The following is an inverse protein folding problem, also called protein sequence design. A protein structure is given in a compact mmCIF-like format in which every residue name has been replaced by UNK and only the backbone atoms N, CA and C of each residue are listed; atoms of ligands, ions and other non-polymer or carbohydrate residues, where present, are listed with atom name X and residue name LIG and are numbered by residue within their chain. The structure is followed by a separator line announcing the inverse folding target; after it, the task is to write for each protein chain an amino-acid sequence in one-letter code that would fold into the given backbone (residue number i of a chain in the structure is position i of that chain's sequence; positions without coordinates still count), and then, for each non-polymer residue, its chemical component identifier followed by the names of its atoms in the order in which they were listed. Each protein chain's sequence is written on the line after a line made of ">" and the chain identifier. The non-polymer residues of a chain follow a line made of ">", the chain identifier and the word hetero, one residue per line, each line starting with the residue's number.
data_IF_613914195925
#
_entry.id   IF_613914195925
#
_cell.length_a   1.000
_cell.length_b   1.000
_cell.length_c   1.000
_cell.angle_alpha   90.00
_cell.angle_beta   90.00
_cell.angle_gamma   90.00
#
_symmetry.space_group_name_H-M   'P 1'
#
loop_
_entity.id
_entity.type
_entity.pdbx_description
1 polymer ?
#
# COMPACT_ATOMS: atom_id res chain seq x y z
N UNK A 1 30.87 -10.78 -4.96
CA UNK A 1 32.05 -10.44 -3.95
C UNK A 1 32.21 -8.95 -3.38
N UNK A 2 31.27 -7.66 -3.72
CA UNK A 2 30.63 -6.46 -2.77
C UNK A 2 30.03 -6.88 -1.54
N UNK A 3 29.24 -7.99 -1.40
CA UNK A 3 28.22 -8.58 -0.54
C UNK A 3 29.08 -9.22 0.77
N UNK A 4 30.48 -9.06 0.45
CA UNK A 4 31.49 -9.42 1.78
C UNK A 4 31.81 -8.60 2.43
N UNK A 5 32.29 -7.20 1.68
CA UNK A 5 32.83 -6.25 2.64
C UNK A 5 31.57 -4.97 2.65
N UNK A 6 30.56 -4.87 2.06
CA UNK A 6 29.18 -4.54 2.77
C UNK A 6 27.86 -5.12 2.82
N UNK A 7 27.93 -6.04 3.68
CA UNK A 7 27.00 -7.08 3.89
C UNK A 7 25.86 -5.66 4.18
N UNK A 8 24.73 -6.46 3.57
CA UNK A 8 22.74 -5.88 3.63
C UNK A 8 22.80 -5.68 5.04
N UNK A 9 22.33 -4.98 5.71
CA UNK A 9 21.79 -5.18 7.06
C UNK A 9 20.04 -4.93 7.32
N UNK A 10 19.90 -5.57 7.97
CA UNK A 10 18.18 -5.21 8.51
C UNK A 10 18.36 -3.76 8.62
N UNK A 11 17.11 -2.96 8.60
CA UNK A 11 16.55 -1.64 8.57
C UNK A 11 16.16 -1.53 10.13
N UNK A 12 15.68 -2.20 10.85
CA UNK A 12 14.79 -2.34 11.86
C UNK A 12 16.18 -2.81 13.09
N UNK A 13 16.30 -3.90 13.04
CA UNK A 13 17.73 -3.98 14.09
C UNK A 13 18.85 -3.87 13.50
N UNK A 14 19.57 -3.86 12.43
CA UNK A 14 20.93 -3.77 12.24
C UNK A 14 21.82 -4.90 11.52
N UNK A 15 20.67 -5.60 11.75
CA UNK A 15 21.80 -7.39 11.94
C UNK A 15 22.39 -7.68 10.32
N UNK A 16 23.40 -8.30 9.87
CA UNK A 16 23.65 -8.32 8.87
C UNK A 16 22.80 -9.71 8.28
N UNK A 17 22.81 -9.91 6.65
CA UNK A 17 22.33 -10.32 5.86
C UNK A 17 21.23 -10.13 5.03
N UNK A 18 20.53 -9.51 5.60
CA UNK A 18 19.04 -9.14 4.69
C UNK A 18 18.94 -7.49 4.90
N UNK A 19 17.93 -7.07 4.00
CA UNK A 19 17.56 -5.51 4.30
C UNK A 19 16.29 -5.70 5.42
N UNK A 20 15.72 -6.77 5.36
CA UNK A 20 14.36 -7.09 6.49
C UNK A 20 15.08 -8.50 6.90
N UNK A 21 15.20 -8.95 8.26
CA UNK A 21 15.16 -10.32 8.64
C UNK A 21 14.10 -10.80 8.80
N UNK A 22 13.48 -11.92 8.65
CA UNK A 22 12.49 -13.20 9.11
C UNK A 22 12.15 -12.06 10.41
N UNK A 23 13.06 -12.58 12.04
CA UNK A 23 12.10 -12.15 13.28
C UNK A 23 11.82 -10.46 13.08
N UNK A 24 12.03 -9.53 12.53
CA UNK A 24 11.99 -8.10 12.29
C UNK A 24 10.57 -7.68 11.43
N UNK A 25 10.49 -8.94 9.99
CA UNK A 25 9.21 -8.86 9.09
C UNK A 25 8.18 -9.37 9.92
N UNK A 26 8.48 -10.24 10.70
CA UNK A 26 7.01 -10.95 12.01
C UNK A 26 6.78 -10.22 12.93
N UNK A 27 7.97 -9.41 13.63
CA UNK A 27 7.33 -8.88 14.68
C UNK A 27 6.59 -6.77 13.70
N UNK A 28 6.66 -7.07 13.10
CA UNK A 28 6.44 -5.35 12.48
C UNK A 28 4.94 -5.51 13.30
N UNK A 29 4.36 -3.73 13.45
CA UNK A 29 3.18 -3.81 13.96
C UNK A 29 1.79 -4.74 13.05
N UNK A 30 1.09 -4.91 13.97
CA UNK A 30 -0.24 -5.52 13.04
C UNK A 30 -1.22 -4.88 13.29
N UNK A 31 -2.23 -4.83 11.94
CA UNK A 31 -3.63 -3.91 12.23
C UNK A 31 -4.85 -4.55 13.04
N UNK A 32 -4.55 -5.74 14.26
CA UNK A 32 -5.66 -6.40 14.57
C UNK A 32 -6.09 -7.44 13.82
N UNK A 33 -7.10 -8.36 14.54
CA UNK A 33 -7.22 -9.29 13.95
C UNK A 33 -8.90 -8.94 13.05
N UNK A 34 -9.38 -7.78 13.52
CA UNK A 34 -10.86 -7.53 13.64
C UNK A 34 -10.90 -6.49 12.67
N UNK A 35 -11.32 -6.32 11.89
CA UNK A 35 -11.14 -5.13 11.11
C UNK A 35 -12.56 -4.67 9.76
N UNK A 36 -12.74 -3.79 9.58
CA UNK A 36 -13.79 -2.89 8.65
C UNK A 36 -13.37 -4.15 7.54
N UNK A 37 -14.89 -4.56 7.00
CA UNK A 37 -14.80 -5.51 5.66
C UNK A 37 -14.38 -4.34 4.73
N UNK A 38 -14.51 -3.43 4.64
CA UNK A 38 -15.00 -2.49 3.16
C UNK A 38 -13.45 -2.09 3.38
N UNK A 39 -12.72 -0.98 4.51
CA UNK A 39 -11.27 -0.71 3.73
C UNK A 39 -10.13 -1.05 4.73
N UNK A 40 -10.80 -2.26 5.63
CA UNK A 40 -9.47 -2.62 6.28
C UNK A 40 -9.14 -1.93 7.87
N UNK A 41 -9.78 -1.14 7.88
CA UNK A 41 -9.14 -0.45 9.26
C UNK A 41 -10.02 -1.43 10.44
N UNK A 42 -8.88 -1.28 11.41
CA UNK A 42 -9.00 -2.24 12.61
C UNK A 42 -10.21 -0.97 13.68
N UNK A 43 -11.43 -2.50 13.67
CA UNK A 43 -12.09 -1.83 15.03
C UNK A 43 -13.00 -2.83 15.95
N UNK A 44 -13.44 -1.96 16.84
CA UNK A 44 -13.46 -3.17 17.97
C UNK A 44 -14.48 -4.68 17.78
N UNK A 45 -15.40 -4.45 16.79
CA UNK A 45 -16.22 -5.86 16.40
C UNK A 45 -16.00 -5.84 15.04
N UNK A 46 -16.38 -7.11 14.24
CA UNK A 46 -16.73 -7.18 12.42
C UNK A 46 -17.63 -6.10 12.41
N UNK A 47 -17.48 -5.43 10.99
CA UNK A 47 -18.14 -4.15 10.57
C UNK A 47 -18.06 -4.21 9.04
N UNK A 48 -19.07 -4.15 8.55
CA UNK A 48 -19.48 -3.69 7.10
C UNK A 48 -18.56 -2.99 6.15
N UNK A 49 -18.94 -1.54 6.58
CA UNK A 49 -18.25 -0.17 6.98
C UNK A 49 -18.22 0.19 8.45
N UNK A 50 -16.79 0.98 8.84
CA UNK A 50 -16.20 1.29 9.96
C UNK A 50 -16.78 2.82 9.91
N UNK A 51 -16.77 4.12 10.74
CA UNK A 51 -16.80 5.20 10.25
C UNK A 51 -15.61 5.83 9.69
N UNK A 52 -14.90 5.19 8.95
CA UNK A 52 -13.69 5.98 8.40
C UNK A 52 -14.39 5.72 7.46
N UNK A 53 -15.34 4.45 6.66
CA UNK A 53 -15.41 4.98 5.38
C UNK A 53 -17.08 4.23 4.91
N UNK A 54 -17.55 4.99 6.33
CA UNK A 54 -19.04 5.05 6.23
C UNK A 54 -19.83 6.39 5.35
N UNK A 55 -20.72 6.60 4.74
CA UNK A 55 -21.06 7.66 3.86
C UNK A 55 -19.82 7.88 2.94
N UNK A 56 -19.35 7.32 2.35
CA UNK A 56 -18.13 6.97 1.23
C UNK A 56 -18.42 6.48 0.17
N UNK A 57 -18.46 7.00 -1.16
CA UNK A 57 -18.84 5.49 -2.37
C UNK A 57 -17.42 5.28 -2.92
N UNK A 58 -16.75 4.47 -2.19
CA UNK A 58 -15.00 4.11 -2.88
C UNK A 58 -15.61 2.79 -3.70
N UNK A 59 -14.50 3.59 -4.86
CA UNK A 59 -14.45 2.43 -6.12
C UNK A 59 -14.58 1.12 -5.72
N UNK A 60 -13.23 0.69 -5.38
CA UNK A 60 -12.79 -0.69 -5.00
C UNK A 60 -13.94 -1.40 -3.75
N UNK A 61 -13.89 -2.64 -4.45
CA UNK A 61 -14.75 -3.84 -2.85
C UNK A 61 -14.02 -3.77 -1.70
N UNK A 62 -13.01 -3.82 -1.53
CA UNK A 62 -11.98 -4.10 0.16
C UNK A 62 -11.03 -3.72 -0.36
N UNK A 63 -10.17 -2.69 0.63
CA UNK A 63 -8.40 -2.59 1.02
C UNK A 63 -8.48 -3.43 2.12
N UNK A 64 -7.18 -4.18 1.80
CA UNK A 64 -6.50 -5.18 2.99
C UNK A 64 -5.16 -4.51 3.23
N UNK A 65 -4.11 -4.57 4.42
CA UNK A 65 -2.62 -3.85 4.46
C UNK A 65 -2.28 -4.62 5.63
N UNK A 66 -0.84 -5.22 5.28
CA UNK A 66 0.03 -6.09 6.02
C UNK A 66 0.49 -5.70 7.60
N UNK A 67 0.34 -3.89 7.25
CA UNK A 67 1.12 -3.74 8.41
C UNK A 67 0.40 -2.52 9.26
N UNK A 68 0.23 -1.87 10.57
CA UNK A 68 0.25 -0.68 10.81
C UNK A 68 1.31 0.32 10.51
N UNK A 69 0.96 1.68 10.26
CA UNK A 69 1.92 2.98 9.49
C UNK A 69 2.55 3.02 10.96
N UNK A 70 3.34 2.78 11.67
CA UNK A 70 3.73 2.70 12.74
C UNK A 70 5.02 1.96 13.16
N UNK A 71 5.76 3.05 14.20
CA UNK A 71 6.82 2.32 14.79
C UNK A 71 8.34 1.57 13.74
N UNK A 72 8.25 0.64 13.46
CA UNK A 72 9.47 0.04 12.52
C UNK A 72 9.05 -0.27 11.26
N UNK A 73 7.81 0.04 10.86
CA UNK A 73 7.07 0.03 9.41
C UNK A 73 7.05 1.28 8.85
N UNK A 74 7.26 2.20 10.10
CA UNK A 74 8.00 3.66 8.74
C UNK A 74 8.91 3.83 8.63
N UNK A 75 9.80 3.16 9.53
CA UNK A 75 11.69 3.00 9.27
C UNK A 75 11.57 2.33 8.39
N UNK A 76 11.05 0.81 8.06
CA UNK A 76 11.04 0.03 6.75
C UNK A 76 10.67 0.89 5.45
N UNK A 77 9.53 1.91 5.41
CA UNK A 77 9.48 2.69 4.42
C UNK A 77 9.94 3.99 4.28
N UNK A 78 10.39 4.53 5.26
CA UNK A 78 11.51 5.36 4.74
C UNK A 78 12.48 5.23 4.45
N UNK A 79 13.48 3.82 5.05
CA UNK A 79 14.17 3.21 4.34
C UNK A 79 14.18 2.68 2.44
N UNK A 80 12.60 2.60 2.25
CA UNK A 80 12.64 1.83 0.71
C UNK A 80 12.40 3.16 -0.06
N UNK A 81 11.87 4.04 0.61
CA UNK A 81 11.17 5.16 -0.16
C UNK A 81 12.83 6.26 -0.38
N UNK A 82 13.41 6.37 0.31
CA UNK A 82 14.27 7.66 0.31
C UNK A 82 15.54 6.87 0.74
N UNK A 83 16.37 5.39 0.45
CA UNK A 83 17.68 5.28 0.90
C UNK A 83 17.61 4.12 -0.57
N UNK A 84 17.15 4.08 -1.35
CA UNK A 84 16.67 3.81 -3.04
C UNK A 84 17.10 1.91 -1.88
N UNK A 85 16.75 1.46 -0.96
CA UNK A 85 17.04 0.00 -1.08
C UNK A 85 16.33 -0.81 -1.48
N UNK A 86 15.79 -1.10 -2.95
CA UNK A 86 15.10 -2.27 -4.00
C UNK A 86 14.75 -3.35 -3.41
N UNK A 87 15.76 -4.26 -2.69
CA UNK A 87 15.25 -5.66 -2.08
C UNK A 87 14.08 -5.34 -1.14
N UNK A 88 13.75 -4.38 -0.48
CA UNK A 88 13.13 -4.24 0.50
C UNK A 88 11.55 -4.32 -0.28
N UNK A 89 11.43 -4.61 -1.88
CA UNK A 89 10.09 -5.06 -2.00
C UNK A 89 9.66 -6.21 -1.97
N UNK A 90 10.74 -6.91 -2.26
CA UNK A 90 10.86 -8.66 -1.83
C UNK A 90 10.16 -8.86 -0.73
N UNK A 91 10.89 -8.43 0.16
CA UNK A 91 10.94 -8.44 1.87
C UNK A 91 9.56 -8.01 1.94
N UNK A 92 8.73 -6.75 1.91
CA UNK A 92 7.57 -6.45 1.73
C UNK A 92 6.62 -7.11 1.28
N UNK A 93 6.78 -7.79 0.13
CA UNK A 93 5.87 -8.72 -0.67
C UNK A 93 5.79 -10.05 0.23
N UNK A 94 6.74 -10.74 0.96
CA UNK A 94 6.68 -11.97 1.83
C UNK A 94 5.93 -11.50 2.98
N UNK A 95 5.69 -10.28 3.43
CA UNK A 95 5.13 -9.82 4.60
C UNK A 95 3.26 -9.67 4.58
N UNK A 96 3.31 -8.99 3.22
CA UNK A 96 1.87 -9.27 3.15
C UNK A 96 1.90 -10.54 2.23
N UNK A 97 2.28 -11.13 1.31
CA UNK A 97 1.60 -12.87 1.30
C UNK A 97 1.19 -13.54 3.00
N UNK A 98 1.98 -13.50 3.27
CA UNK A 98 1.58 -14.02 4.70
C UNK A 98 0.52 -13.59 5.56
N UNK A 99 0.29 -12.12 5.33
CA UNK A 99 -0.55 -11.64 5.96
C UNK A 99 -1.84 -10.82 5.31
N UNK A 100 -1.95 -11.34 4.26
CA UNK A 100 -2.88 -11.03 3.58
C UNK A 100 -3.38 -11.81 2.47
N UNK A 101 -4.83 -12.66 2.62
CA UNK A 101 -5.20 -13.62 1.95
C UNK A 101 -4.89 -13.55 0.14
N UNK A 102 -4.68 -14.50 -0.56
CA UNK A 102 -4.63 -14.51 -1.79
C UNK A 102 -5.67 -14.03 -2.36
N UNK A 103 -6.16 -12.47 -2.96
CA UNK A 103 -7.20 -12.01 -3.70
C UNK A 103 -7.47 -12.69 -4.76
N UNK A 104 -9.04 -13.03 -5.25
CA UNK A 104 -9.68 -13.81 -6.21
C UNK A 104 -9.44 -12.68 -7.34
N UNK A 105 -8.24 -12.51 -8.19
CA UNK A 105 -8.50 -12.04 -9.43
C UNK A 105 -7.56 -12.47 -10.24
N UNK A 106 -7.42 -11.51 -11.65
CA UNK A 106 -6.39 -11.73 -12.77
C UNK A 106 -5.42 -10.90 -13.37
N UNK A 107 -5.29 -9.90 -12.64
CA UNK A 107 -4.18 -9.26 -12.76
C UNK A 107 -3.88 -8.17 -11.97
N UNK A 108 -3.08 -7.91 -11.30
CA UNK A 108 -1.99 -7.52 -10.50
C UNK A 108 -1.60 -5.93 -10.77
N UNK A 109 -2.34 -5.00 -10.68
CA UNK A 109 -1.28 -3.61 -11.42
C UNK A 109 -1.33 -2.43 -9.89
N UNK A 110 -0.79 -1.44 -10.18
CA UNK A 110 -0.33 -0.63 -8.94
C UNK A 110 -0.86 0.60 -9.45
N UNK A 111 -0.59 1.40 -8.24
CA UNK A 111 -0.71 2.75 -8.54
C UNK A 111 0.66 3.86 -8.85
N UNK A 112 0.49 4.30 -10.25
CA UNK A 112 1.49 4.61 -10.86
C UNK A 112 1.82 5.92 -10.28
N UNK A 113 3.61 6.21 -10.35
CA UNK A 113 4.07 7.43 -9.46
C UNK A 113 3.68 8.67 -10.27
N UNK A 114 4.20 9.53 -9.19
CA UNK A 114 4.25 10.87 -9.30
C UNK A 114 5.61 10.64 -10.21
N UNK A 115 5.61 11.40 -11.65
CA UNK A 115 6.62 11.62 -12.05
C UNK A 115 7.81 12.50 -12.04
N UNK A 116 7.52 13.30 -11.31
CA UNK A 116 8.99 13.81 -10.32
C UNK A 116 9.59 13.50 -9.31
N UNK A 117 8.61 12.38 -8.71
CA UNK A 117 9.39 10.94 -7.53
C UNK A 117 10.26 9.94 -8.26
N UNK A 118 9.58 9.93 -9.36
CA UNK A 118 9.73 8.69 -10.30
C UNK A 118 11.57 8.74 -10.80
N UNK A 119 11.68 10.11 -11.56
CA UNK A 119 13.04 10.67 -11.89
C UNK A 119 14.15 10.77 -10.87
N UNK A 120 13.31 11.29 -9.49
CA UNK A 120 14.26 11.42 -8.54
C UNK A 120 14.80 10.48 -7.68
N UNK A 121 13.66 8.97 -7.88
CA UNK A 121 14.56 7.64 -7.35
C UNK A 121 15.09 6.98 -7.93
N UNK A 122 14.68 6.89 -9.34
CA UNK A 122 15.02 5.97 -10.36
C UNK A 122 14.38 4.60 -10.20
N UNK A 123 13.25 4.48 -9.36
CA UNK A 123 12.51 3.34 -9.41
C UNK A 123 10.93 3.79 -8.89
N UNK A 124 9.96 2.50 -8.48
CA UNK A 124 8.64 2.93 -7.55
C UNK A 124 8.35 2.05 -7.12
N UNK A 125 8.37 2.62 -5.38
CA UNK A 125 7.74 1.23 -4.67
C UNK A 125 6.62 0.53 -4.57
N UNK A 126 5.35 0.57 -5.32
CA UNK A 126 4.39 0.51 -5.41
C UNK A 126 4.49 -0.63 -6.81
N UNK A 127 5.03 -0.74 -7.55
CA UNK A 127 5.24 -1.13 -8.67
C UNK A 127 6.27 -2.35 -8.59
N UNK A 128 7.11 -2.36 -7.50
CA UNK A 128 8.37 -3.08 -7.47
C UNK A 128 7.15 -4.20 -6.36
N UNK A 129 6.89 -3.65 -5.65
CA UNK A 129 5.40 -4.54 -4.77
C UNK A 129 5.17 -5.27 -5.33
N UNK A 130 3.96 -4.79 -6.33
CA UNK A 130 2.98 -5.55 -6.96
C UNK A 130 3.47 -6.41 -7.72
N UNK A 131 4.52 -6.16 -8.42
CA UNK A 131 5.46 -6.96 -9.55
C UNK A 131 6.12 -8.56 -8.41
N UNK A 132 6.25 -7.77 -6.76
CA UNK A 132 6.64 -9.44 -5.95
C UNK A 132 5.37 -9.97 -5.60
N UNK A 133 4.54 -9.53 -5.37
CA UNK A 133 3.02 -10.07 -5.32
C UNK A 133 2.41 -10.73 -6.63
N UNK A 134 2.70 -10.24 -7.29
CA UNK A 134 2.22 -11.07 -8.80
C UNK A 134 2.99 -12.31 -8.56
N UNK A 135 4.32 -12.79 -8.55
CA UNK A 135 5.05 -13.61 -8.60
C UNK A 135 4.39 -14.52 -7.21
N UNK A 136 4.67 -14.31 -6.18
CA UNK A 136 4.25 -15.44 -5.33
C UNK A 136 2.87 -15.49 -5.02
N UNK A 137 1.76 -14.14 -5.99
CA UNK A 137 0.21 -15.13 -6.39
C UNK A 137 0.21 -16.02 -7.41
N UNK A 138 1.09 -15.85 -8.30
CA UNK A 138 1.29 -16.84 -9.50
C UNK A 138 0.05 -16.00 -10.54
N UNK A 139 -0.06 -14.59 -10.46
CA UNK A 139 -0.85 -14.19 -11.30
C UNK A 139 -0.28 -12.90 -12.35
N UNK A 140 -1.10 -12.37 -13.29
CA UNK A 140 -0.38 -11.07 -14.68
C UNK A 140 0.31 -9.70 -13.47
N UNK A 141 1.32 -9.37 -13.81
CA UNK A 141 1.47 -7.80 -13.31
C UNK A 141 1.26 -6.55 -14.90
N UNK A 142 0.38 -5.91 -14.67
CA UNK A 142 0.85 -4.98 -16.16
C UNK A 142 0.07 -3.75 -15.20
N UNK A 143 0.84 -2.76 -16.04
CA UNK A 143 0.66 -1.23 -16.03
C UNK A 143 -0.90 -0.51 -16.44
N UNK A 144 -1.56 -0.77 -15.83
CA UNK A 144 -3.17 -0.91 -16.47
C UNK A 144 -3.53 0.72 -15.77
N UNK A 145 -2.88 1.87 -14.78
CA UNK A 145 -3.12 3.00 -14.83
C UNK A 145 -1.98 4.23 -15.37
N UNK A 146 -2.30 4.87 -15.83
CA UNK A 146 -1.29 6.39 -15.88
C UNK A 146 -1.85 7.47 -14.99
N UNK A 147 -0.91 8.36 -14.30
CA UNK A 147 -1.01 9.55 -13.82
C UNK A 147 -1.16 10.44 -15.00
N UNK A 148 -2.29 11.57 -14.83
CA UNK A 148 -2.47 12.37 -15.31
C UNK A 148 -1.79 13.76 -14.25
N UNK A 149 -1.43 14.44 -15.27
CA UNK A 149 -0.62 15.86 -15.28
C UNK A 149 0.38 16.16 -13.58
N UNK A 150 0.94 17.30 -13.17
CA UNK A 150 2.00 17.17 -12.21
C UNK A 150 0.79 17.47 -10.65
N UNK A 151 1.70 16.23 -10.18
CA UNK A 151 1.43 16.46 -8.66
C UNK A 151 1.46 17.08 -7.83
N UNK A 152 0.15 18.05 -7.20
CA UNK A 152 0.08 19.17 -6.81
C UNK A 152 1.21 18.44 -4.84
N UNK A 153 1.79 19.03 -4.07
CA UNK A 153 2.54 18.69 -3.03
C UNK A 153 1.84 18.41 -2.07
N UNK A 154 1.59 17.07 -1.45
CA UNK A 154 0.08 16.58 -0.46
C UNK A 154 0.95 16.87 0.98
N UNK A 155 2.17 16.92 0.88
CA UNK A 155 2.48 16.97 2.43
C UNK A 155 1.65 18.54 3.14
N UNK A 156 1.13 18.48 4.54
CA UNK A 156 0.49 18.89 5.12
C UNK A 156 -0.88 19.75 4.66
N UNK A 157 -1.08 18.93 3.52
CA UNK A 157 -2.60 19.49 3.19
C UNK A 157 -3.69 18.67 3.94
N UNK A 158 -5.05 19.27 4.30
CA UNK A 158 -6.21 18.82 5.27
C UNK A 158 -6.78 17.32 4.20
N UNK A 159 -7.50 16.63 4.58
CA UNK A 159 -7.94 15.15 4.43
C UNK A 159 -9.29 15.60 3.27
N UNK A 160 -9.83 16.79 3.05
CA UNK A 160 -10.66 16.99 1.85
C UNK A 160 -9.83 17.88 0.91
N UNK A 161 -8.72 18.30 0.95
CA UNK A 161 -8.16 19.02 0.02
C UNK A 161 -7.26 17.92 -0.68
N UNK A 162 -6.55 16.44 0.02
CA UNK A 162 -6.39 15.60 -0.58
C UNK A 162 -7.42 14.80 -1.17
N UNK A 163 -8.44 14.90 -0.96
CA UNK A 163 -9.06 14.38 -2.05
C UNK A 163 -9.68 14.56 -3.15
N UNK A 164 -9.87 16.26 -3.22
CA UNK A 164 -9.75 17.08 -4.27
C UNK A 164 -9.07 16.66 -5.04
N UNK A 165 -7.69 16.87 -4.92
CA UNK A 165 -6.34 17.05 -5.90
C UNK A 165 -6.16 15.43 -6.22
N UNK A 166 -6.65 14.73 -5.93
CA UNK A 166 -6.49 12.58 -6.81
C UNK A 166 -7.83 12.59 -7.60
N UNK A 167 -9.11 14.12 -7.30
CA UNK A 167 -10.07 13.42 -8.55
C UNK A 167 -9.56 13.83 -10.42
N UNK A 168 -9.76 12.61 -10.85
CA UNK A 168 -9.04 12.90 -12.39
C UNK A 168 -7.45 12.58 -12.32
N UNK A 169 -6.78 12.30 -10.84
CA UNK A 169 -5.54 11.99 -11.29
C UNK A 169 -4.94 10.85 -12.36
N UNK A 170 -5.63 9.87 -12.56
CA UNK A 170 -5.78 8.82 -13.18
C UNK A 170 -6.25 8.64 -14.24
N UNK A 171 -6.05 7.98 -15.15
CA UNK A 171 -6.71 7.54 -16.56
C UNK A 171 -6.10 5.95 -16.15
N UNK A 172 -7.09 4.94 -16.83
CA UNK A 172 -6.32 3.60 -17.43
C UNK A 172 -5.99 3.83 -18.30
N UNK A 173 -4.65 3.02 -18.93
CA UNK A 173 -3.71 3.20 -20.25
C UNK A 173 -4.64 2.32 -21.55
N UNK A 174 -5.38 1.52 -21.52
CA UNK A 174 -6.24 0.63 -21.98
C UNK A 174 -7.85 0.11 -21.38
N UNK A 175 -8.79 -0.35 -22.14
CA UNK A 175 -9.60 -0.98 -21.52
C UNK A 175 -9.30 -2.18 -20.80
N UNK A 176 -9.91 -2.38 -19.45
CA UNK A 176 -9.47 -3.46 -18.54
C UNK A 176 -10.79 -4.19 -18.07
N UNK A 177 -10.39 -5.78 -18.54
CA UNK A 177 -11.77 -6.59 -17.82
C UNK A 177 -11.17 -6.89 -16.40
N UNK A 178 -12.35 -8.04 -15.61
CA UNK A 178 -12.58 -8.84 -14.68
C UNK A 178 -11.79 -8.32 -13.73
N UNK A 179 -11.44 -8.95 -12.71
CA UNK A 179 -10.93 -8.60 -10.85
C UNK A 179 -9.40 -8.53 -11.63
N UNK A 180 -9.38 -7.26 -10.29
CA UNK A 180 -7.96 -6.44 -10.41
C UNK A 180 -7.49 -6.44 -9.14
N UNK A 181 -5.94 -6.89 -8.73
CA UNK A 181 -5.45 -6.27 -7.54
C UNK A 181 -4.82 -4.45 -7.72
N UNK A 182 -4.99 -4.11 -7.02
CA UNK A 182 -4.22 -2.41 -7.07
C UNK A 182 -3.47 -2.53 -5.59
N UNK A 183 -2.37 -2.49 -6.37
CA UNK A 183 -1.38 -2.45 -5.17
C UNK A 183 -0.73 -0.81 -5.11
N UNK A 184 -0.77 -0.23 -3.76
CA UNK A 184 -0.15 0.46 -3.24
C UNK A 184 0.80 0.18 -1.78
N UNK A 185 1.83 1.42 -1.66
CA UNK A 185 2.47 1.17 -0.43
C UNK A 185 1.60 1.40 0.75
N UNK A 186 1.03 3.00 0.91
CA UNK A 186 0.45 3.00 2.36
C UNK A 186 -1.19 3.97 1.93
N UNK A 187 -1.73 2.95 2.76
CA UNK A 187 -3.27 3.13 2.63
C UNK A 187 -3.43 4.45 3.90
N UNK A 188 -3.74 5.47 3.59
CA UNK A 188 -4.26 6.75 4.25
C UNK A 188 -5.53 7.35 4.06
N UNK A 189 -5.96 7.72 3.64
CA UNK A 189 -6.87 8.21 3.88
C UNK A 189 -7.64 7.54 2.71
N UNK A 190 -7.31 6.65 1.55
CA UNK A 190 -8.06 5.64 0.84
C UNK A 190 -8.48 6.78 -0.76
N UNK A 191 -7.98 7.70 -0.50
CA UNK A 191 -8.09 8.98 -1.52
C UNK A 191 -7.65 8.14 -2.99
N UNK A 192 -6.47 8.33 -3.10
CA UNK A 192 -5.40 7.59 -3.90
C UNK A 192 -6.17 6.18 -4.34
N UNK A 193 -6.38 5.48 -3.67
CA UNK A 193 -6.83 4.11 -3.79
C UNK A 193 -7.82 4.45 -4.63
N UNK A 194 -9.08 4.72 -3.99
CA UNK A 194 -10.51 5.63 -4.64
C UNK A 194 -10.10 5.99 -5.97
N UNK A 195 -9.26 6.83 -6.25
CA UNK A 195 -9.48 7.59 -7.55
C UNK A 195 -8.77 6.62 -8.40
N UNK A 196 -7.63 5.82 -8.39
CA UNK A 196 -7.21 4.97 -9.19
C UNK A 196 -7.97 3.61 -9.45
N UNK A 197 -8.69 3.28 -8.61
CA UNK A 197 -9.92 2.25 -8.75
C UNK A 197 -10.57 2.90 -9.95
N UNK A 198 -11.73 4.32 -8.97
CA UNK A 198 -12.48 4.64 -10.58
C UNK A 198 -11.95 5.04 -11.38
N UNK A 199 -10.70 5.25 -12.10
CA UNK A 199 -10.39 4.85 -13.58
C UNK A 199 -10.44 3.35 -14.33
N UNK A 200 -9.77 2.25 -13.30
CA UNK A 200 -10.06 1.15 -13.34
C UNK A 200 -11.57 0.78 -13.52
N UNK A 201 -12.16 0.50 -13.30
CA UNK A 201 -14.07 0.77 -13.36
C UNK A 201 -14.44 1.13 -14.43
N UNK A 202 -13.99 2.67 -14.69
CA UNK A 202 -14.65 3.21 -15.67
C UNK A 202 -13.91 2.50 -17.18
N UNK A 203 -12.52 1.84 -17.02
CA UNK A 203 -12.04 1.23 -18.47
C UNK A 203 -12.68 0.21 -18.02
N UNK A 204 -13.76 -0.68 -17.38
CA UNK A 204 -14.10 -1.37 -17.40
C UNK A 204 -13.86 -2.85 -16.23
N UNK A 205 -13.25 -2.77 -15.22
CA UNK A 205 -12.74 -3.53 -13.85
C UNK A 205 -14.21 -3.71 -13.67
N UNK A 206 -14.24 -5.31 -13.50
CA UNK A 206 -15.27 -5.88 -12.81
C UNK A 206 -15.47 -5.47 -11.29
N UNK A 207 -14.23 -5.83 -10.56
CA UNK A 207 -14.11 -5.69 -9.39
C UNK A 207 -12.99 -5.25 -8.80
N UNK A 208 -12.33 -4.48 -7.99
CA UNK A 208 -11.27 -3.95 -7.49
C UNK A 208 -10.91 -4.64 -6.17
N UNK A 209 -9.29 -5.07 -5.76
CA UNK A 209 -9.36 -5.11 -3.98
C UNK A 209 -7.91 -4.72 -3.90
N UNK A 210 -8.03 -3.34 -2.70
CA UNK A 210 -6.66 -2.72 -2.66
C UNK A 210 -5.90 -3.50 -1.69
N UNK A 211 -4.54 -3.53 -1.85
CA UNK A 211 -3.38 -4.27 -1.30
C UNK A 211 -2.05 -3.29 -0.97
N UNK A 212 -2.24 -2.77 0.00
CA UNK A 212 -1.11 -1.89 0.56
C UNK A 212 -0.25 -2.74 1.48
N UNK A 213 1.86 -2.32 1.74
CA UNK A 213 2.06 -2.93 2.33
C UNK A 213 1.58 -2.40 3.79
N UNK A 214 1.06 -1.10 4.20
CA UNK A 214 0.95 -0.40 5.49
C UNK A 214 -0.40 0.24 5.38
N UNK A 215 -1.05 0.74 6.76
CA UNK A 215 -2.24 1.52 6.55
C UNK A 215 -2.14 2.09 8.05
N UNK A 216 -2.12 3.66 7.91
CA UNK A 216 -2.34 4.79 9.17
C UNK A 216 -3.75 4.33 9.61
N UNK A 217 -3.52 3.84 10.85
CA UNK A 217 -4.27 3.88 12.05
C UNK A 217 -4.96 5.39 12.62
N UNK A 218 -6.02 5.62 12.54
CA UNK A 218 -6.62 6.97 12.85
C UNK A 218 -7.42 6.64 14.35
N UNK A 219 -6.58 7.12 14.95
CA UNK A 219 -7.09 7.05 16.45
C UNK A 219 -8.88 7.37 16.31
N UNK A 220 -9.66 6.06 16.83
CA UNK A 220 -10.12 6.03 17.74
C UNK A 220 -10.29 6.90 19.10
N UNK A 221 -10.73 7.58 19.36
CA UNK A 221 -10.35 8.52 20.43
C UNK A 221 -10.83 7.42 22.11
N UNK A 222 -9.89 6.13 22.25
CA UNK A 222 -10.14 5.36 23.27
C UNK A 222 -8.65 5.75 23.84
N UNK A 223 -9.05 7.03 24.62
CA UNK A 223 -7.64 6.94 25.69
C UNK A 223 -7.57 6.12 26.68
N UNK A 224 -6.20 5.48 26.42
CA UNK A 224 -5.43 4.67 27.05
C UNK A 224 -4.48 5.58 27.86
N UNK A 225 -5.43 6.12 29.11
CA UNK A 225 -5.01 7.69 30.12
C UNK A 225 -3.18 6.73 30.38
N UNK A 226 -2.22 7.24 29.40
CA UNK A 226 -0.90 7.05 30.61
C UNK A 226 -1.23 7.10 31.80
N UNK A 227 -1.38 6.12 32.66
CA UNK A 227 -1.12 6.57 33.78
C UNK A 227 0.68 6.93 34.65
N UNK A 228 0.95 8.18 34.62
CA UNK A 228 1.87 8.24 35.30
C UNK A 228 2.84 6.94 36.46
#
# INVERSE_FOLDING_TARGET
>A
MLDLLLPRRCVVCGRPGADLCGPCGTGLPQLGSVRCARCGAPTAWPVARCRECSGRRLAFARARAAAAYEGDTRRLLAAWKEHGLRGLARDAALVVADRVARPVAETVTFVPPDGGRRLRRGYHPAERLAAELARAWALPCAALLERRGPSRRQRGLPLAERRRNVRGAFRAAAPVGGRVVLVDDVYTSGATAHAAAAALRAAGACEIEVVTFARTIRGSGLGLGERR
#
